data_IF_984427603385
#
_entry.id   IF_984427603385
#
_cell.length_a   1.000
_cell.length_b   1.000
_cell.length_c   1.000
_cell.angle_alpha   90.00
_cell.angle_beta   90.00
_cell.angle_gamma   90.00
#
_symmetry.space_group_name_H-M   'P 1'
#
loop_
_entity.id
_entity.type
_entity.pdbx_description
1 polymer ?
#
# COMPACT_ATOMS: atom_id res chain seq x y z
N UNK A 1 -12.33 -10.14 -1.21
CA UNK A 1 -11.35 -10.11 -2.53
C UNK A 1 -11.09 -11.78 -3.31
N UNK A 2 -10.49 -12.41 -2.35
CA UNK A 2 -10.20 -13.89 -2.65
C UNK A 2 -11.36 -14.45 -3.47
N UNK A 3 -12.57 -13.73 -3.24
CA UNK A 3 -13.95 -14.91 -4.15
C UNK A 3 -13.84 -13.72 -5.56
N UNK A 4 -13.46 -12.92 -5.72
CA UNK A 4 -12.67 -11.98 -7.08
C UNK A 4 -11.95 -13.19 -7.79
N UNK A 5 -11.12 -13.32 -7.53
CA UNK A 5 -9.34 -14.73 -7.61
C UNK A 5 -9.99 -15.29 -8.34
N UNK A 6 -10.84 -16.59 -7.48
CA UNK A 6 -11.83 -17.68 -7.86
C UNK A 6 -13.10 -17.42 -8.71
N UNK A 7 -13.90 -16.50 -8.64
CA UNK A 7 -14.51 -16.57 -9.92
C UNK A 7 -13.94 -16.31 -11.25
N UNK A 8 -13.14 -15.39 -11.10
CA UNK A 8 -12.30 -14.57 -12.12
C UNK A 8 -11.29 -16.07 -13.05
N UNK A 9 -10.68 -16.90 -12.28
CA UNK A 9 -10.14 -18.13 -12.26
C UNK A 9 -11.10 -18.53 -12.95
N UNK A 10 -12.08 -19.14 -12.39
CA UNK A 10 -13.34 -20.18 -12.96
C UNK A 10 -14.06 -19.61 -14.21
N UNK A 11 -14.54 -18.19 -14.21
CA UNK A 11 -14.94 -17.82 -15.54
C UNK A 11 -13.44 -17.62 -16.71
N UNK A 12 -12.11 -17.89 -16.77
CA UNK A 12 -11.33 -16.97 -17.52
C UNK A 12 -11.51 -18.06 -19.05
N UNK A 13 -12.37 -18.95 -19.10
CA UNK A 13 -12.65 -19.37 -20.36
C UNK A 13 -13.29 -18.85 -21.16
N UNK A 14 -14.21 -17.68 -20.61
CA UNK A 14 -15.43 -17.26 -21.58
C UNK A 14 -15.04 -16.39 -21.90
N UNK A 15 -15.74 -16.13 -22.97
CA UNK A 15 -15.36 -14.64 -23.77
C UNK A 15 -15.54 -13.41 -23.14
N UNK A 16 -14.75 -12.03 -23.34
CA UNK A 16 -14.94 -10.93 -22.44
C UNK A 16 -16.07 -10.47 -23.30
N UNK A 17 -16.76 -8.95 -22.74
CA UNK A 17 -18.06 -8.76 -22.67
C UNK A 17 -17.31 -7.86 -23.88
N UNK A 18 -17.97 -7.44 -24.95
CA UNK A 18 -17.93 -6.90 -26.15
C UNK A 18 -18.58 -4.92 -25.38
N UNK A 19 -19.17 -5.24 -24.26
CA UNK A 19 -19.56 -3.83 -23.80
C UNK A 19 -19.77 -3.75 -22.43
N UNK A 20 -19.03 -2.86 -21.27
CA UNK A 20 -18.52 -2.62 -20.03
C UNK A 20 -20.25 -3.06 -19.11
N UNK A 21 -21.55 -2.52 -20.15
CA UNK A 21 -22.70 -2.39 -19.42
C UNK A 21 -23.42 -3.70 -19.19
N UNK A 22 -22.75 -4.42 -19.14
CA UNK A 22 -22.94 -6.17 -19.29
C UNK A 22 -22.35 -6.66 -18.28
N UNK A 23 -21.59 -6.11 -17.69
CA UNK A 23 -20.85 -6.74 -16.08
C UNK A 23 -22.24 -6.14 -14.59
N UNK A 24 -22.07 -7.26 -13.64
CA UNK A 24 -22.85 -7.15 -12.92
C UNK A 24 -22.42 -6.18 -11.82
N UNK A 25 -23.21 -5.40 -11.51
CA UNK A 25 -23.53 -4.37 -10.45
C UNK A 25 -24.75 -3.94 -9.52
N UNK A 26 -24.15 -3.94 -8.58
CA UNK A 26 -25.68 -3.70 -7.70
C UNK A 26 -26.35 -2.76 -7.23
N UNK A 27 -27.49 -2.00 -8.46
CA UNK A 27 -27.53 -0.76 -8.77
C UNK A 27 -27.73 -0.02 -6.94
N UNK A 28 -27.77 1.28 -6.91
CA UNK A 28 -27.86 1.70 -5.70
C UNK A 28 -29.18 2.25 -5.01
N UNK A 29 -30.30 1.21 -5.48
CA UNK A 29 -31.38 1.30 -4.77
C UNK A 29 -31.64 0.21 -3.87
N UNK A 30 -30.41 -0.84 -3.71
CA UNK A 30 -30.81 -2.09 -3.02
C UNK A 30 -29.58 -1.44 -1.79
N UNK A 31 -29.76 -0.22 -0.60
CA UNK A 31 -29.32 -0.35 0.81
C UNK A 31 -28.09 -0.17 0.89
N UNK A 32 -27.12 0.25 -0.01
CA UNK A 32 -25.45 -0.42 0.38
C UNK A 32 -24.59 1.38 -0.10
N UNK A 33 -24.47 2.55 1.06
CA UNK A 33 -23.93 3.25 0.65
C UNK A 33 -22.37 3.36 0.52
N UNK A 34 -21.81 2.09 -0.78
CA UNK A 34 -20.67 2.03 -0.98
C UNK A 34 -20.08 3.24 -2.11
N UNK A 35 -19.20 3.03 -1.84
CA UNK A 35 -18.15 4.04 -3.12
C UNK A 35 -18.12 3.27 -4.69
N UNK A 36 -19.26 3.64 -5.34
CA UNK A 36 -19.34 3.18 -6.62
C UNK A 36 -17.38 3.49 -7.00
N UNK A 37 -16.83 2.62 -7.77
CA UNK A 37 -15.72 2.90 -8.72
C UNK A 37 -16.14 2.74 -9.92
N UNK A 38 -15.39 3.50 -10.59
CA UNK A 38 -15.44 3.52 -12.22
C UNK A 38 -14.93 2.72 -12.86
N UNK A 39 -15.39 1.79 -14.03
CA UNK A 39 -14.68 0.87 -14.28
C UNK A 39 -13.22 1.32 -15.11
N UNK A 40 -11.87 0.41 -15.44
CA UNK A 40 -10.59 0.57 -15.86
C UNK A 40 -10.83 -0.34 -16.51
N UNK A 41 -9.86 -0.11 -17.71
CA UNK A 41 -9.24 -0.81 -18.47
C UNK A 41 -8.35 -2.14 -18.16
N UNK A 42 -7.56 -1.52 -17.10
CA UNK A 42 -6.38 -2.31 -16.75
C UNK A 42 -6.99 -3.30 -16.25
N UNK A 43 -5.93 -4.57 -16.20
CA UNK A 43 -6.40 -6.18 -15.63
C UNK A 43 -8.07 -6.65 -15.62
N UNK A 44 -7.98 -6.39 -16.75
CA UNK A 44 -9.14 -7.20 -17.35
C UNK A 44 -9.66 -8.25 -17.69
N UNK A 45 -8.58 -9.00 -16.90
CA UNK A 45 -8.98 -10.47 -16.20
C UNK A 45 -9.83 -10.53 -15.36
N UNK A 46 -9.39 -10.01 -13.96
CA UNK A 46 -10.31 -9.84 -12.81
C UNK A 46 -12.28 -9.25 -13.48
N UNK A 47 -12.16 -8.61 -14.54
CA UNK A 47 -13.36 -8.19 -14.53
C UNK A 47 -14.28 -9.43 -15.22
N UNK A 48 -13.67 -10.71 -15.56
CA UNK A 48 -14.48 -12.15 -15.75
C UNK A 48 -15.12 -12.50 -14.44
N UNK A 49 -15.08 -11.83 -13.32
CA UNK A 49 -15.52 -12.59 -11.87
C UNK A 49 -16.81 -11.69 -11.77
N UNK A 50 -17.00 -10.92 -12.58
CA UNK A 50 -18.63 -9.91 -12.40
C UNK A 50 -18.90 -10.00 -13.74
N UNK A 51 -18.70 -11.05 -14.66
CA UNK A 51 -19.59 -11.58 -15.57
C UNK A 51 -20.80 -12.60 -15.60
N UNK A 52 -22.12 -12.39 -15.67
CA UNK A 52 -23.07 -12.83 -15.28
C UNK A 52 -23.81 -14.23 -16.30
N UNK A 53 -23.50 -15.33 -16.10
CA UNK A 53 -23.61 -16.46 -16.79
C UNK A 53 -24.90 -16.95 -16.95
N UNK A 54 -25.77 -16.44 -17.97
CA UNK A 54 -26.83 -16.86 -18.13
C UNK A 54 -28.29 -15.83 -17.87
N UNK A 55 -28.71 -15.31 -19.03
CA UNK A 55 -29.83 -14.68 -18.71
C UNK A 55 -31.36 -15.35 -18.50
N UNK A 56 -31.12 -16.48 -17.90
CA UNK A 56 -32.90 -17.26 -18.05
C UNK A 56 -33.13 -17.17 -16.48
N UNK A 57 -32.00 -17.25 -15.82
CA UNK A 57 -32.40 -17.83 -14.37
C UNK A 57 -31.97 -16.03 -12.97
N UNK A 58 -33.26 -15.18 -13.70
CA UNK A 58 -33.35 -13.80 -12.63
C UNK A 58 -33.82 -14.16 -11.30
N UNK A 59 -34.25 -15.22 -10.97
CA UNK A 59 -34.73 -16.11 -9.62
C UNK A 59 -33.94 -17.24 -9.14
N UNK A 60 -32.41 -17.23 -9.27
CA UNK A 60 -31.71 -18.08 -8.38
C UNK A 60 -31.16 -16.89 -7.40
N UNK A 61 -31.80 -16.45 -6.36
CA UNK A 61 -31.52 -15.75 -5.24
C UNK A 61 -30.40 -15.46 -4.27
N UNK A 62 -29.68 -17.07 -4.18
CA UNK A 62 -28.31 -16.95 -4.11
C UNK A 62 -26.95 -17.66 -4.71
N UNK A 63 -27.31 -16.64 -6.04
CA UNK A 63 -25.50 -17.00 -6.42
C UNK A 63 -24.10 -16.88 -5.34
N UNK A 64 -23.88 -18.06 -5.19
CA UNK A 64 -22.79 -17.53 -4.00
C UNK A 64 -21.65 -16.45 -4.16
N UNK A 65 -21.46 -15.93 -3.47
CA UNK A 65 -20.31 -15.41 -3.59
C UNK A 65 -18.89 -15.46 -4.20
N UNK A 66 -18.97 -16.76 -4.54
CA UNK A 66 -17.31 -17.39 -4.95
C UNK A 66 -17.73 -17.52 -6.86
N UNK A 67 -19.27 -17.33 -7.19
CA UNK A 67 -19.18 -17.52 -8.52
C UNK A 67 -19.42 -16.35 -9.23
N UNK A 68 -20.12 -14.82 -8.42
CA UNK A 68 -20.29 -13.82 -8.97
C UNK A 68 -19.95 -13.11 -7.87
N UNK A 69 -19.18 -11.62 -8.57
CA UNK A 69 -18.75 -10.46 -8.21
C UNK A 69 -19.30 -9.15 -8.40
N UNK A 70 -19.04 -7.96 -7.59
CA UNK A 70 -19.39 -6.66 -8.03
C UNK A 70 -18.30 -6.41 -9.00
N UNK A 71 -18.92 -4.80 -10.11
CA UNK A 71 -17.66 -4.60 -10.54
C UNK A 71 -17.15 -3.56 -9.34
N UNK A 72 -17.32 -3.09 -8.40
CA UNK A 72 -16.07 -2.65 -7.17
C UNK A 72 -15.67 -3.32 -6.73
N UNK A 73 -16.04 -4.71 -6.33
CA UNK A 73 -14.92 -5.60 -5.83
C UNK A 73 -14.21 -5.82 -7.00
N UNK A 74 -14.33 -5.69 -8.24
CA UNK A 74 -13.52 -6.12 -8.86
C UNK A 74 -12.40 -5.42 -8.91
N UNK A 75 -13.14 -3.56 -9.20
CA UNK A 75 -12.19 -2.44 -9.53
C UNK A 75 -11.12 -2.37 -7.70
N UNK A 76 -12.01 -2.55 -6.56
CA UNK A 76 -11.27 -3.01 -5.14
C UNK A 76 -9.87 -3.54 -5.07
N UNK A 77 -10.02 -5.01 -5.79
CA UNK A 77 -9.14 -5.86 -6.24
C UNK A 77 -7.52 -5.24 -6.78
N UNK A 78 -8.24 -4.84 -8.00
CA UNK A 78 -7.25 -3.74 -8.78
C UNK A 78 -6.50 -2.80 -8.02
N UNK A 79 -7.47 -2.47 -7.58
CA UNK A 79 -6.38 -0.91 -6.82
C UNK A 79 -5.54 -1.88 -5.45
N UNK A 80 -5.64 -2.96 -4.67
CA UNK A 80 -5.34 -3.39 -4.08
C UNK A 80 -3.88 -4.07 -4.95
N UNK A 81 -3.67 -4.48 -6.07
CA UNK A 81 -2.84 -5.12 -6.95
C UNK A 81 -2.03 -4.15 -7.27
N UNK A 82 -2.23 -3.02 -7.92
CA UNK A 82 -1.65 -1.81 -7.94
C UNK A 82 -0.90 -1.72 -6.52
N UNK A 83 -1.34 -1.68 -5.57
CA UNK A 83 -0.43 -1.24 -4.68
C UNK A 83 0.52 -2.15 -4.10
N UNK A 84 0.75 -3.62 -4.53
CA UNK A 84 1.74 -4.56 -4.20
C UNK A 84 3.18 -3.50 -4.87
N UNK A 85 3.29 -3.33 -5.96
CA UNK A 85 4.30 -2.82 -6.06
C UNK A 85 4.64 -1.63 -5.32
N UNK A 86 4.27 -0.81 -5.05
CA UNK A 86 4.41 0.53 -3.79
C UNK A 86 5.24 -0.01 -3.04
N UNK A 87 4.41 -1.14 -1.76
CA UNK A 87 4.75 -2.09 -1.00
C UNK A 87 6.22 -2.41 -0.70
N UNK A 88 6.01 -3.19 -2.03
CA UNK A 88 7.40 -4.41 -2.14
C UNK A 88 8.95 -3.31 -2.41
N UNK A 89 8.59 -1.96 -2.99
CA UNK A 89 9.62 -0.57 -2.84
C UNK A 89 9.86 -0.40 -1.42
N UNK A 90 9.03 -0.61 -0.57
CA UNK A 90 9.62 0.04 1.50
C UNK A 90 10.01 -1.58 1.66
N UNK A 91 10.13 -2.55 1.24
CA UNK A 91 10.72 -3.80 2.14
C UNK A 91 11.84 -3.18 2.53
N UNK A 92 13.06 -2.77 1.25
CA UNK A 92 14.35 -2.59 1.67
C UNK A 92 14.79 -2.00 3.24
N UNK A 93 13.79 -0.77 3.13
CA UNK A 93 13.42 0.00 4.12
C UNK A 93 13.44 -0.64 5.70
N UNK A 94 12.67 -1.19 5.50
CA UNK A 94 12.12 -2.26 6.66
C UNK A 94 13.34 -3.31 7.46
N UNK A 95 13.71 -3.91 5.75
CA UNK A 95 14.86 -4.82 6.21
C UNK A 95 16.38 -3.61 6.81
N UNK A 96 16.37 -2.75 6.48
CA UNK A 96 17.68 -2.34 7.32
C UNK A 96 17.37 -1.47 8.46
N UNK A 97 16.12 -1.24 8.73
CA UNK A 97 15.48 -1.22 9.95
C UNK A 97 15.60 -2.23 10.76
N UNK A 98 15.47 -3.18 10.55
CA UNK A 98 15.53 -4.47 11.49
C UNK A 98 16.70 -4.47 11.90
N UNK A 99 17.60 -4.59 10.60
CA UNK A 99 18.79 -5.00 11.39
C UNK A 99 19.96 -3.94 11.95
N UNK A 100 19.15 -2.83 12.26
CA UNK A 100 19.76 -1.74 12.69
C UNK A 100 20.05 -1.71 14.03
N UNK A 101 19.47 -2.85 15.00
CA UNK A 101 19.28 -3.16 16.34
C UNK A 101 20.03 -4.74 16.50
N UNK A 102 21.13 -5.10 15.34
CA UNK A 102 21.39 -6.42 15.31
C UNK A 102 23.22 -6.19 15.14
N UNK A 103 22.97 -5.72 13.91
CA UNK A 103 24.00 -5.47 13.16
C UNK A 103 24.93 -4.42 13.28
N UNK A 104 24.62 -3.37 13.45
CA UNK A 104 25.58 -2.39 14.30
C UNK A 104 26.19 -2.50 15.92
N UNK A 105 25.33 -3.22 16.67
CA UNK A 105 25.89 -3.60 17.74
C UNK A 105 26.93 -5.29 17.72
N UNK A 106 26.51 -5.65 16.42
CA UNK A 106 27.31 -6.69 16.44
C UNK A 106 28.92 -6.15 16.07
N UNK A 107 28.77 -5.29 15.05
CA UNK A 107 30.50 -4.67 14.62
C UNK A 107 30.71 -3.90 15.43
N UNK A 108 29.54 -3.22 16.62
CA UNK A 108 29.97 -2.10 17.80
C UNK A 108 30.52 -2.94 18.78
N UNK A 109 30.89 -4.35 19.07
CA UNK A 109 31.71 -5.15 19.68
C UNK A 109 32.45 -5.25 18.93
N UNK A 110 33.59 -5.54 18.00
CA UNK A 110 34.80 -5.67 17.42
C UNK A 110 35.45 -4.70 17.15
N UNK A 111 34.91 -3.29 17.20
CA UNK A 111 35.63 -2.18 17.26
C UNK A 111 35.80 -1.35 18.88
N UNK A 112 37.19 -0.90 18.31
CA UNK A 112 37.82 -0.68 19.85
C UNK A 112 36.29 0.73 20.58
N UNK A 113 35.88 0.61 21.84
CA UNK A 113 35.11 1.01 22.40
C UNK A 113 35.81 1.74 23.59
N UNK A 114 37.11 2.13 23.61
CA UNK A 114 37.47 2.62 24.69
C UNK A 114 37.57 4.24 24.87
N UNK A 115 36.83 4.97 25.91
CA UNK A 115 37.33 6.28 26.22
C UNK A 115 38.20 6.49 27.30
N UNK A 116 39.16 6.83 26.52
CA UNK A 116 40.19 6.65 27.54
C UNK A 116 41.42 5.43 27.95
N UNK A 117 41.17 5.88 29.28
CA UNK A 117 42.46 4.55 29.82
C UNK A 117 41.42 3.47 30.90
N UNK A 118 40.29 3.80 31.05
CA UNK A 118 39.43 3.16 32.17
C UNK A 118 38.16 2.68 31.64
N UNK A 119 37.65 3.58 31.11
CA UNK A 119 35.98 3.32 30.15
C UNK A 119 35.70 2.30 28.94
N UNK A 120 35.10 1.38 29.05
CA UNK A 120 35.00 0.90 27.81
C UNK A 120 33.02 0.86 27.59
N UNK A 121 32.83 1.64 26.39
CA UNK A 121 31.35 2.03 26.64
C UNK A 121 30.59 0.61 25.72
N UNK A 122 29.40 0.07 26.91
CA UNK A 122 29.07 -0.98 26.34
C UNK A 122 28.13 -1.15 24.73
N UNK A 123 28.55 -2.15 23.72
CA UNK A 123 28.28 -2.05 22.76
C UNK A 123 26.69 -2.16 22.55
N UNK A 124 25.60 -2.83 23.52
CA UNK A 124 24.85 -2.28 23.44
C UNK A 124 23.91 -0.49 22.91
N UNK A 125 24.66 0.41 23.92
CA UNK A 125 25.34 1.77 24.11
C UNK A 125 25.10 2.35 22.52
N UNK A 126 25.60 1.80 21.37
CA UNK A 126 25.80 2.60 20.30
C UNK A 126 24.05 2.69 19.56
N UNK A 127 23.34 1.67 19.63
CA UNK A 127 22.11 2.06 19.30
C UNK A 127 21.57 3.33 19.57
N UNK A 128 22.05 3.82 20.94
CA UNK A 128 21.45 5.28 21.23
C UNK A 128 21.82 6.61 20.48
N UNK A 129 23.07 5.87 19.82
CA UNK A 129 23.60 6.95 18.40
C UNK A 129 22.38 6.99 17.70
N UNK A 130 21.81 6.25 17.30
CA UNK A 130 20.62 5.99 15.83
C UNK A 130 19.13 6.78 16.69
N UNK A 131 19.08 6.49 18.15
CA UNK A 131 18.03 7.55 18.89
C UNK A 131 18.33 9.08 18.59
N UNK A 132 19.24 9.12 19.04
CA UNK A 132 20.34 11.02 18.74
C UNK A 132 20.20 11.37 17.21
N UNK A 133 20.50 10.50 16.39
CA UNK A 133 20.19 11.08 15.41
C UNK A 133 18.75 11.12 14.56
N UNK A 134 18.17 10.45 15.67
CA UNK A 134 16.49 10.33 14.53
C UNK A 134 16.42 11.64 15.09
N UNK A 135 15.97 12.09 16.33
CA UNK A 135 15.80 13.26 17.44
C UNK A 135 16.31 14.44 16.67
N UNK A 136 17.81 14.45 16.33
CA UNK A 136 17.95 15.54 15.58
C UNK A 136 17.82 15.57 13.92
N UNK A 137 17.49 14.46 13.48
CA UNK A 137 16.63 14.64 11.73
C UNK A 137 14.98 15.19 12.24
N UNK A 138 14.63 15.11 13.31
CA UNK A 138 12.85 14.89 13.25
C UNK A 138 12.83 17.18 13.62
N UNK A 139 14.46 16.96 14.32
CA UNK A 139 14.34 18.41 14.63
C UNK A 139 14.88 19.33 13.46
N UNK A 140 15.36 19.00 12.75
CA UNK A 140 16.08 19.42 11.40
C UNK A 140 14.62 20.08 10.60
N UNK A 141 13.88 18.66 10.19
CA UNK A 141 12.69 18.73 9.31
C UNK A 141 11.75 19.58 9.57
N UNK A 142 11.29 19.68 11.15
CA UNK A 142 10.33 20.30 11.29
C UNK A 142 10.74 22.03 10.96
N UNK A 143 12.10 22.04 12.08
CA UNK A 143 12.63 23.29 12.19
C UNK A 143 13.38 24.24 10.83
N UNK A 144 13.72 23.35 9.74
CA UNK A 144 14.55 23.91 8.76
C UNK A 144 14.20 23.60 7.65
N UNK A 145 13.66 22.23 7.51
CA UNK A 145 13.27 21.88 6.01
C UNK A 145 11.88 22.27 5.92
N UNK A 146 10.55 22.03 6.46
CA UNK A 146 9.62 22.29 6.47
C UNK A 146 9.54 23.80 6.25
N UNK A 147 10.29 25.02 7.30
CA UNK A 147 10.42 26.24 7.10
C UNK A 147 10.64 26.37 5.94
N UNK A 148 11.93 26.05 5.31
CA UNK A 148 12.49 26.74 4.08
C UNK A 148 11.74 25.93 2.55
N UNK A 149 11.00 25.06 2.87
CA UNK A 149 9.82 24.44 2.27
C UNK A 149 8.54 25.58 1.84
N UNK A 150 8.14 26.00 3.05
CA UNK A 150 6.91 26.95 3.20
C UNK A 150 7.66 28.33 3.18
N UNK A 151 9.10 28.76 2.67
CA UNK A 151 9.16 30.51 1.75
C UNK A 151 9.43 30.11 0.78
N UNK A 152 9.71 29.10 -0.10
CA UNK A 152 9.89 28.57 -1.36
C UNK A 152 8.64 28.60 -1.59
N UNK A 153 7.67 27.51 -1.23
CA UNK A 153 6.05 27.27 -1.75
C UNK A 153 5.24 28.14 -2.00
N UNK A 154 5.09 29.39 -0.79
CA UNK A 154 3.93 30.32 -0.60
C UNK A 154 3.04 29.76 0.13
N UNK A 155 2.91 28.24 0.35
CA UNK A 155 1.74 27.89 0.80
C UNK A 155 2.13 27.67 2.75
N UNK A 156 0.88 28.03 3.31
CA UNK A 156 1.05 27.93 4.55
C UNK A 156 1.24 26.25 5.13
N UNK A 157 1.45 25.23 3.82
CA UNK A 157 1.68 23.90 4.67
C UNK A 157 2.64 23.63 3.92
N UNK A 158 3.29 24.69 3.11
CA UNK A 158 5.48 24.43 2.46
C UNK A 158 4.91 23.48 1.54
N UNK A 159 4.61 22.16 1.48
CA UNK A 159 4.30 21.23 0.25
C UNK A 159 3.04 20.37 0.09
N UNK A 160 2.56 20.67 -0.73
CA UNK A 160 1.48 19.91 -1.38
C UNK A 160 1.81 18.52 -0.80
N UNK A 161 0.22 17.50 -0.73
CA UNK A 161 0.48 15.95 -0.11
C UNK A 161 1.14 14.75 -1.34
N UNK A 162 0.72 15.53 -2.44
CA UNK A 162 1.48 14.30 -3.59
C UNK A 162 3.19 14.40 -3.69
N UNK A 163 3.56 15.75 -3.21
CA UNK A 163 4.88 16.11 -3.43
C UNK A 163 5.60 15.40 -2.33
N UNK A 164 5.11 15.65 -1.29
CA UNK A 164 5.56 14.91 0.06
C UNK A 164 5.76 13.43 -0.04
N UNK A 165 4.68 13.09 -0.68
CA UNK A 165 4.33 11.37 -1.03
C UNK A 165 5.78 11.28 -2.28
N UNK A 166 5.76 11.75 -3.27
CA UNK A 166 6.97 11.77 -4.39
C UNK A 166 7.69 12.02 -3.75
N UNK A 167 8.62 12.99 -2.65
CA UNK A 167 9.91 12.65 -1.85
C UNK A 167 10.15 11.62 -0.95
N UNK A 168 9.27 10.50 -0.81
CA UNK A 168 9.25 9.68 0.13
C UNK A 168 8.86 10.26 1.75
N UNK A 169 8.35 11.48 1.81
CA UNK A 169 8.10 11.46 3.71
C UNK A 169 6.43 10.70 3.32
#
# INVERSE_FOLDING_TARGET
MLQVVVAAISKRKLPYPTNPSQLYEVSKHEGNNGRVLAHTKKLKFFDKAAIVENEGNYLAKEQSPWKLATVTKVEEMKLMINMIPIWIFTLPFGICAAQTSTFFIKQGHIMDRKIGNSFEIPSASIYTISAIGMIISVAFYDKILVRVLRKISGNERGMNILQRIGVGM
#
